data_IF_979315593177
#
_entry.id   IF_979315593177
#
_cell.length_a   1.000
_cell.length_b   1.000
_cell.length_c   1.000
_cell.angle_alpha   90.00
_cell.angle_beta   90.00
_cell.angle_gamma   90.00
#
_symmetry.space_group_name_H-M   'P 1'
#
loop_
_entity.id
_entity.type
_entity.pdbx_description
1 polymer ?
#
# COMPACT_ATOMS: atom_id res chain seq x y z
N UNK A 1 28.90 18.26 -22.70
CA UNK A 1 28.73 19.58 -23.36
C UNK A 1 27.67 20.35 -22.04
N UNK A 2 28.83 21.10 -21.38
CA UNK A 2 27.50 21.96 -20.59
C UNK A 2 27.18 23.00 -21.07
N UNK A 3 25.88 22.80 -21.42
CA UNK A 3 24.90 24.30 -22.03
C UNK A 3 24.89 25.01 -21.07
N UNK A 4 25.72 26.34 -21.09
CA UNK A 4 25.40 27.14 -20.79
C UNK A 4 24.19 27.73 -20.76
N UNK A 5 22.60 27.85 -20.11
CA UNK A 5 21.37 27.97 -19.81
C UNK A 5 21.30 29.40 -19.19
N UNK A 6 20.47 30.14 -19.82
CA UNK A 6 20.39 31.74 -19.25
C UNK A 6 20.03 32.12 -17.82
N UNK A 7 20.79 33.19 -17.42
CA UNK A 7 20.49 33.33 -15.99
C UNK A 7 18.91 33.55 -15.22
N UNK A 8 18.21 33.76 -16.48
CA UNK A 8 16.73 33.99 -15.60
C UNK A 8 16.10 32.40 -15.61
N UNK A 9 16.60 31.67 -16.71
CA UNK A 9 15.84 30.21 -16.46
C UNK A 9 16.56 29.70 -15.08
N UNK A 10 17.52 29.79 -13.95
CA UNK A 10 18.30 29.35 -13.51
C UNK A 10 17.13 29.76 -11.83
N UNK A 11 16.63 31.27 -12.91
CA UNK A 11 15.80 31.63 -11.32
C UNK A 11 14.73 31.32 -10.81
N UNK A 12 13.84 30.93 -12.17
CA UNK A 12 12.57 30.19 -12.15
C UNK A 12 12.74 28.71 -11.61
N UNK A 13 13.91 27.51 -12.43
CA UNK A 13 14.00 26.54 -11.67
C UNK A 13 14.48 26.78 -10.02
N UNK A 14 14.77 27.79 -9.74
CA UNK A 14 15.07 27.87 -7.97
C UNK A 14 13.90 27.92 -7.71
N UNK A 15 12.90 29.06 -7.78
CA UNK A 15 11.60 28.73 -7.83
C UNK A 15 10.71 27.72 -7.69
N UNK A 16 11.17 26.79 -8.83
CA UNK A 16 10.33 25.72 -9.11
C UNK A 16 10.96 24.54 -7.90
N UNK A 17 12.13 24.70 -7.56
CA UNK A 17 12.96 23.87 -6.89
C UNK A 17 12.29 24.17 -5.25
N UNK A 18 12.10 25.35 -4.56
CA UNK A 18 11.26 25.42 -3.77
C UNK A 18 9.75 24.99 -3.64
N UNK A 19 9.60 24.78 -5.17
CA UNK A 19 8.17 24.01 -5.74
C UNK A 19 8.71 22.53 -6.16
N UNK A 20 9.87 22.01 -5.47
CA UNK A 20 10.41 20.87 -6.03
C UNK A 20 10.31 19.40 -4.76
N UNK A 21 9.34 20.10 -3.93
CA UNK A 21 9.16 19.25 -2.57
C UNK A 21 7.23 18.55 -3.05
N UNK A 22 6.73 18.97 -4.39
CA UNK A 22 5.44 18.56 -4.55
C UNK A 22 5.35 16.61 -4.33
N UNK A 23 6.58 16.06 -4.69
CA UNK A 23 6.58 14.70 -5.12
C UNK A 23 6.50 13.73 -4.18
N UNK A 24 6.98 14.04 -2.84
CA UNK A 24 6.84 13.24 -2.05
C UNK A 24 5.63 13.54 -1.09
N UNK A 25 5.44 14.80 -1.12
CA UNK A 25 4.10 15.44 -0.38
C UNK A 25 2.65 14.95 -1.01
N UNK A 26 2.55 15.09 -2.55
CA UNK A 26 1.36 14.39 -3.19
C UNK A 26 1.40 12.93 -2.88
N UNK A 27 2.56 11.76 -3.13
CA UNK A 27 2.79 11.03 -2.07
C UNK A 27 1.55 10.56 -1.16
N UNK A 28 2.44 11.44 -0.59
CA UNK A 28 1.78 11.98 1.48
C UNK A 28 0.07 11.86 0.72
N UNK A 29 -0.25 12.93 0.46
CA UNK A 29 -1.91 13.04 0.40
C UNK A 29 -2.24 11.87 -0.56
N UNK A 30 -1.47 11.21 -1.51
CA UNK A 30 -2.11 9.99 -2.20
C UNK A 30 -2.50 9.13 -1.32
N UNK A 31 -1.77 8.73 -0.09
CA UNK A 31 -1.68 7.79 0.76
C UNK A 31 -2.88 8.41 2.12
N UNK A 32 -2.99 9.52 2.02
CA UNK A 32 -4.13 10.03 3.00
C UNK A 32 -5.36 9.43 2.51
N UNK A 33 -5.40 9.93 0.98
CA UNK A 33 -6.89 9.63 0.45
C UNK A 33 -6.94 7.75 0.62
N UNK A 34 -6.12 6.96 0.39
CA UNK A 34 -5.81 5.60 -0.05
C UNK A 34 -6.20 5.41 1.85
N UNK A 35 -5.84 6.15 2.74
CA UNK A 35 -6.33 5.47 4.10
C UNK A 35 -7.91 5.73 4.54
N UNK A 36 -8.38 6.91 4.26
CA UNK A 36 -9.78 7.52 4.07
C UNK A 36 -10.31 6.08 3.60
N UNK A 37 -10.20 5.98 2.02
CA UNK A 37 -10.85 4.80 1.45
C UNK A 37 -10.65 3.63 1.91
N UNK A 38 -9.79 2.88 2.28
CA UNK A 38 -9.98 1.69 3.12
C UNK A 38 -10.45 1.89 4.46
N UNK A 39 -10.65 3.32 5.09
CA UNK A 39 -11.49 3.43 6.44
C UNK A 39 -12.77 3.43 6.26
N UNK A 40 -13.12 4.15 4.90
CA UNK A 40 -14.48 4.12 5.06
C UNK A 40 -15.44 2.89 4.26
N UNK A 41 -14.30 1.59 3.64
CA UNK A 41 -14.64 0.10 2.79
C UNK A 41 -14.77 -0.60 4.45
N UNK A 42 -14.20 -0.25 5.75
CA UNK A 42 -14.17 -0.95 6.86
C UNK A 42 -15.39 -0.64 7.67
N UNK A 43 -16.16 0.44 7.59
CA UNK A 43 -17.16 0.66 8.25
C UNK A 43 -18.89 0.27 7.32
N UNK A 44 -18.17 -0.22 6.46
CA UNK A 44 -19.52 -1.47 5.74
C UNK A 44 -20.95 -0.66 5.42
N UNK A 45 -20.84 0.63 5.26
CA UNK A 45 -22.31 0.87 4.94
C UNK A 45 -22.98 0.99 3.13
N UNK A 46 -24.42 1.02 2.93
CA UNK A 46 -24.90 0.53 2.09
C UNK A 46 -24.03 1.82 0.97
N UNK A 47 -23.38 1.76 -0.15
CA UNK A 47 -23.05 2.58 -1.28
C UNK A 47 -21.76 3.04 -1.15
N UNK A 48 -20.97 2.74 0.14
CA UNK A 48 -19.91 3.87 0.63
C UNK A 48 -18.71 2.51 -0.34
N UNK A 49 -19.04 1.69 -0.66
CA UNK A 49 -18.08 0.57 -1.77
C UNK A 49 -17.63 1.27 -2.86
N UNK A 50 -18.76 1.81 -3.42
CA UNK A 50 -18.02 2.78 -5.08
C UNK A 50 -17.24 3.51 -4.82
N UNK A 51 -17.69 4.25 -3.35
CA UNK A 51 -16.83 6.09 -3.32
C UNK A 51 -15.50 5.45 -2.82
N UNK A 52 -15.43 4.35 -1.35
CA UNK A 52 -14.15 3.93 -1.05
C UNK A 52 -13.36 3.17 -2.12
N UNK A 53 -13.75 2.02 -3.40
CA UNK A 53 -12.92 1.33 -3.96
C UNK A 53 -12.59 2.71 -5.26
N UNK A 54 -13.48 3.92 -5.76
CA UNK A 54 -12.80 4.78 -6.28
C UNK A 54 -11.74 5.87 -5.90
N UNK A 55 -12.02 6.43 -4.32
CA UNK A 55 -10.80 6.79 -3.77
C UNK A 55 -9.43 5.65 -4.13
N UNK A 56 -9.70 5.07 -3.39
CA UNK A 56 -8.42 3.52 -3.30
C UNK A 56 -7.64 3.89 -4.66
N UNK A 57 -8.76 3.25 -6.09
CA UNK A 57 -7.83 3.27 -7.21
C UNK A 57 -7.16 4.46 -7.88
N UNK A 58 -7.70 5.90 -7.34
CA UNK A 58 -7.51 6.58 -7.93
C UNK A 58 -5.93 6.99 -7.17
N UNK A 59 -5.90 7.03 -5.60
CA UNK A 59 -4.82 6.85 -5.19
C UNK A 59 -3.20 5.80 -5.23
N UNK A 60 -4.13 4.75 -5.52
CA UNK A 60 -2.85 3.60 -6.05
C UNK A 60 -2.58 4.27 -7.39
N UNK A 61 -3.39 4.44 -8.55
CA UNK A 61 -2.82 4.96 -9.66
C UNK A 61 -1.80 5.93 -9.81
N UNK A 62 -2.20 7.28 -8.77
CA UNK A 62 -1.49 8.25 -8.52
C UNK A 62 -0.10 8.00 -8.12
N UNK A 63 0.17 6.73 -6.73
CA UNK A 63 0.76 6.32 -6.09
C UNK A 63 2.01 5.91 -7.09
N UNK A 64 1.47 4.55 -7.89
CA UNK A 64 2.57 3.61 -8.81
C UNK A 64 2.87 4.60 -10.30
N UNK A 65 1.82 5.72 -10.74
CA UNK A 65 2.70 6.75 -11.58
C UNK A 65 3.83 7.57 -10.87
N UNK A 66 4.09 8.04 -9.59
CA UNK A 66 4.95 8.97 -9.31
C UNK A 66 6.61 8.11 -9.02
N UNK A 67 5.87 6.45 -8.37
CA UNK A 67 7.90 5.84 -7.85
C UNK A 67 8.34 6.04 -9.30
N UNK A 68 8.19 5.16 -10.39
CA UNK A 68 9.40 5.43 -11.85
C UNK A 68 9.57 6.45 -11.75
N UNK A 69 8.54 7.60 -11.89
CA UNK A 69 9.32 9.28 -11.86
C UNK A 69 10.30 9.75 -10.76
N UNK A 70 10.28 9.33 -9.57
CA UNK A 70 10.87 9.71 -8.68
C UNK A 70 12.31 8.94 -8.65
N UNK A 71 12.32 7.56 -8.70
CA UNK A 71 13.11 6.69 -8.90
C UNK A 71 14.46 6.57 -9.84
N UNK A 72 13.93 7.19 -10.91
CA UNK A 72 14.66 7.87 -12.38
C UNK A 72 15.66 9.03 -11.77
N UNK A 73 14.84 9.94 -10.83
CA UNK A 73 15.38 11.03 -10.59
C UNK A 73 16.66 10.91 -9.93
N UNK A 74 15.98 10.37 -8.72
CA UNK A 74 17.17 9.78 -7.55
C UNK A 74 18.28 9.01 -7.86
N UNK A 75 18.13 7.93 -8.57
CA UNK A 75 19.44 6.71 -8.81
C UNK A 75 19.72 6.93 -10.48
N UNK A 76 19.18 7.79 -11.17
CA UNK A 76 19.39 7.97 -12.62
C UNK A 76 18.87 6.71 -13.59
N UNK A 77 19.26 6.68 -14.68
CA UNK A 77 18.78 5.34 -15.06
C UNK A 77 19.62 4.16 -15.44
N UNK A 78 20.39 4.25 -15.20
CA UNK A 78 21.96 3.25 -15.20
C UNK A 78 21.47 1.84 -14.41
N UNK A 79 20.89 2.03 -13.57
CA UNK A 79 20.13 0.64 -11.99
C UNK A 79 18.78 1.32 -11.89
N UNK A 80 18.18 2.12 -12.68
CA UNK A 80 16.35 1.85 -12.38
C UNK A 80 15.71 0.39 -12.73
N UNK A 81 15.91 -0.14 -13.49
CA UNK A 81 15.35 -1.72 -13.83
C UNK A 81 15.32 -2.33 -12.23
N UNK A 82 16.69 -2.48 -12.00
CA UNK A 82 16.77 -3.40 -10.92
C UNK A 82 16.12 -2.63 -9.79
N UNK A 83 16.39 -1.61 -9.60
CA UNK A 83 15.71 -0.69 -7.97
C UNK A 83 13.87 -1.08 -8.43
N UNK A 84 13.38 -1.05 -9.45
CA UNK A 84 11.98 -0.59 -9.31
C UNK A 84 11.53 -2.20 -9.50
N UNK A 85 12.39 -3.38 -10.37
CA UNK A 85 11.85 -4.85 -9.83
C UNK A 85 11.90 -4.99 -8.10
N UNK A 86 12.89 -4.72 -7.54
CA UNK A 86 12.69 -4.74 -6.17
C UNK A 86 12.07 -4.01 -5.73
N UNK A 87 11.43 -3.04 -5.70
CA UNK A 87 10.17 -1.88 -5.14
C UNK A 87 8.99 -3.02 -5.76
N UNK A 88 9.05 -3.66 -6.60
CA UNK A 88 7.79 -4.34 -7.52
C UNK A 88 7.59 -5.85 -6.80
N UNK A 89 8.34 -6.24 -6.10
CA UNK A 89 8.70 -7.86 -5.27
C UNK A 89 8.18 -7.57 -3.81
N UNK A 90 7.68 -6.16 -3.64
CA UNK A 90 7.08 -6.00 -2.19
C UNK A 90 5.64 -6.42 -2.24
N UNK A 91 5.11 -6.15 -3.53
CA UNK A 91 3.59 -7.05 -3.71
C UNK A 91 3.56 -7.91 -3.30
N UNK A 92 4.14 -8.71 -4.02
CA UNK A 92 4.05 -10.67 -3.77
C UNK A 92 4.49 -10.73 -2.61
N UNK A 93 5.46 -10.37 -1.86
CA UNK A 93 5.95 -10.43 -0.75
C UNK A 93 5.11 -10.12 0.66
N UNK A 94 4.09 -8.92 0.11
CA UNK A 94 3.11 -8.77 1.35
C UNK A 94 1.91 -9.36 1.30
N UNK A 95 1.53 -9.90 -0.16
CA UNK A 95 0.54 -10.52 -0.26
C UNK A 95 0.68 -12.31 0.35
N UNK A 96 1.75 -12.40 0.55
CA UNK A 96 2.26 -13.65 1.10
C UNK A 96 2.34 -13.67 2.80
N UNK A 97 2.69 -12.25 3.01
CA UNK A 97 2.83 -12.14 4.54
C UNK A 97 1.45 -11.55 5.20
N UNK A 98 0.48 -11.36 4.11
CA UNK A 98 -0.90 -10.74 4.57
C UNK A 98 -1.72 -12.05 4.57
N UNK A 99 -1.54 -13.06 3.15
CA UNK A 99 -2.84 -13.79 2.79
C UNK A 99 -2.03 -15.65 3.90
N UNK A 100 -0.71 -15.36 3.75
CA UNK A 100 -0.25 -17.02 4.51
C UNK A 100 0.30 -16.98 5.79
N UNK A 101 -0.03 -15.64 6.71
CA UNK A 101 0.49 -15.68 7.88
C UNK A 101 -0.66 -14.53 8.64
N UNK A 102 -1.37 -13.39 8.12
CA UNK A 102 -2.73 -13.29 9.00
C UNK A 102 -3.81 -13.94 8.71
N UNK A 103 -3.96 -13.65 7.37
CA UNK A 103 -5.22 -15.16 7.00
C UNK A 103 -4.95 -16.43 7.29
N UNK A 104 -3.75 -16.83 7.73
CA UNK A 104 -4.04 -18.48 8.14
C UNK A 104 -4.47 -18.43 9.74
N UNK A 105 -3.13 -17.48 10.22
CA UNK A 105 -3.43 -17.47 12.08
C UNK A 105 -5.22 -17.01 12.39
N UNK A 106 -6.17 -16.13 12.01
CA UNK A 106 -7.66 -16.01 11.67
C UNK A 106 -8.50 -17.07 11.38
N UNK A 107 -7.61 -17.77 10.26
CA UNK A 107 -8.61 -19.21 9.95
C UNK A 107 -8.69 -20.02 10.72
N UNK A 108 -7.33 -20.21 11.58
CA UNK A 108 -7.08 -21.77 12.28
C UNK A 108 -8.01 -21.58 13.45
N UNK A 109 -7.90 -19.75 13.95
CA UNK A 109 -8.27 -19.43 15.11
C UNK A 109 -10.01 -18.86 14.83
N UNK A 110 -11.00 -19.43 14.01
CA UNK A 110 -12.03 -19.33 13.57
C UNK A 110 -12.55 -20.29 13.60
N UNK A 111 -11.82 -21.59 13.06
CA UNK A 111 -11.78 -22.64 12.59
C UNK A 111 -11.75 -23.65 13.79
N UNK A 112 -11.12 -23.07 14.99
CA UNK A 112 -11.18 -23.78 16.36
C UNK A 112 -12.32 -23.76 17.37
N UNK A 113 -13.27 -22.53 16.78
CA UNK A 113 -14.39 -22.18 17.53
C UNK A 113 -15.63 -22.79 16.91
N UNK A 114 -15.89 -23.12 15.38
CA UNK A 114 -16.50 -23.35 14.66
C UNK A 114 -16.86 -25.24 15.41
N UNK A 115 -15.32 -25.41 15.27
CA UNK A 115 -15.08 -27.03 15.51
C UNK A 115 -15.65 -27.56 17.12
N UNK A 116 -15.94 -26.23 17.87
CA UNK A 116 -16.52 -26.64 19.23
C UNK A 116 -17.98 -26.60 19.17
N UNK A 117 -18.29 -25.70 18.32
CA UNK A 117 -19.72 -25.65 18.28
C UNK A 117 -20.56 -26.17 17.09
N UNK A 118 -20.61 -26.93 16.08
CA UNK A 118 -20.85 -27.55 14.88
C UNK A 118 -20.73 -28.86 14.94
N UNK A 119 -19.57 -29.61 16.12
CA UNK A 119 -20.37 -31.50 15.43
C UNK A 119 -19.79 -32.24 17.33
N UNK A 120 -20.95 -32.60 17.99
CA UNK A 120 -20.72 -34.25 17.93
C UNK A 120 -20.98 -34.77 17.05
N UNK A 121 -20.30 -36.00 16.75
CA UNK A 121 -20.21 -37.15 16.21
C UNK A 121 -19.25 -37.36 14.38
N UNK A 122 -17.90 -37.80 14.63
CA UNK A 122 -18.27 -39.30 14.65
C UNK A 122 -19.28 -40.34 13.98
N UNK A 123 -18.67 -39.97 12.49
CA UNK A 123 -19.00 -41.04 11.63
C UNK A 123 -18.28 -40.41 9.95
N UNK A 124 -17.75 -41.88 9.82
CA UNK A 124 -16.65 -42.23 8.83
C UNK A 124 -17.20 -41.99 7.37
N UNK A 125 -18.54 -41.58 6.96
CA UNK A 125 -19.39 -41.35 5.64
C UNK A 125 -18.82 -40.09 5.57
N UNK A 126 -18.47 -39.49 6.69
CA UNK A 126 -18.51 -37.69 6.20
C UNK A 126 -17.13 -37.06 5.84
N UNK A 127 -15.92 -38.37 6.54
CA UNK A 127 -14.25 -38.14 5.98
C UNK A 127 -14.69 -38.64 4.59
N UNK A 128 -15.03 -39.80 4.19
CA UNK A 128 -15.44 -40.19 2.65
C UNK A 128 -16.60 -39.39 1.71
N UNK A 129 -16.68 -38.19 2.31
CA UNK A 129 -17.35 -37.38 1.20
C UNK A 129 -16.28 -35.91 1.15
N UNK A 130 -15.67 -35.62 2.09
CA UNK A 130 -14.93 -34.86 1.96
C UNK A 130 -13.10 -35.44 0.82
N UNK A 131 -13.43 -36.51 0.89
CA UNK A 131 -12.22 -37.34 0.29
C UNK A 131 -12.90 -37.46 -1.25
N UNK A 132 -13.82 -37.31 -1.69
CA UNK A 132 -14.46 -37.96 -3.07
C UNK A 132 -14.66 -36.58 -3.84
N UNK A 133 -15.05 -35.43 -3.34
CA UNK A 133 -14.97 -34.02 -3.86
C UNK A 133 -13.96 -33.40 -4.49
N UNK A 134 -12.76 -34.34 -4.36
CA UNK A 134 -11.53 -33.19 -4.29
C UNK A 134 -11.09 -32.91 -5.96
N UNK A 135 -11.62 -32.79 -7.21
CA UNK A 135 -11.33 -32.76 -8.53
C UNK A 135 -12.20 -32.07 -9.15
N UNK A 136 -12.94 -30.43 -9.04
CA UNK A 136 -12.93 -29.89 -9.94
C UNK A 136 -13.43 -28.56 -9.23
N UNK A 137 -11.86 -27.45 -9.33
CA UNK A 137 -11.84 -25.75 -9.47
C UNK A 137 -12.68 -25.05 -8.16
N UNK A 138 -12.05 -24.42 -8.01
CA UNK A 138 -12.11 -23.23 -6.19
C UNK A 138 -11.59 -23.34 -5.67
N UNK A 139 -10.88 -22.65 -4.62
CA UNK A 139 -10.29 -22.36 -3.27
C UNK A 139 -11.56 -22.45 -2.21
N UNK A 140 -11.66 -23.61 -1.73
CA UNK A 140 -12.98 -23.51 -0.46
C UNK A 140 -11.55 -23.38 0.42
N UNK A 141 -11.52 -22.25 0.46
CA UNK A 141 -11.09 -21.45 1.89
C UNK A 141 -12.67 -21.71 2.57
N UNK A 142 -12.51 -22.17 4.12
CA UNK A 142 -13.32 -21.61 4.76
C UNK A 142 -13.62 -20.42 4.91
N UNK A 143 -14.19 -19.32 3.72
CA UNK A 143 -14.32 -18.02 4.28
C UNK A 143 -15.14 -17.49 5.01
N UNK A 144 -14.40 -16.47 6.17
CA UNK A 144 -14.61 -15.89 6.65
C UNK A 144 -16.01 -14.69 6.18
N UNK A 145 -17.13 -15.22 5.83
CA UNK A 145 -17.80 -14.06 4.67
C UNK A 145 -18.72 -13.43 6.47
N UNK A 146 -18.24 -12.18 6.49
CA UNK A 146 -18.73 -11.13 7.32
C UNK A 146 -17.69 -10.38 7.23
N UNK A 147 -18.41 -9.08 7.70
CA UNK A 147 -17.88 -7.80 7.93
C UNK A 147 -16.68 -7.35 8.50
N UNK A 148 -16.61 -8.69 9.62
CA UNK A 148 -15.66 -8.63 10.90
C UNK A 148 -14.14 -9.19 10.28
N UNK A 149 -14.09 -9.66 9.19
CA UNK A 149 -12.76 -10.22 8.71
C UNK A 149 -12.21 -9.29 7.70
N UNK A 150 -12.97 -8.82 7.01
CA UNK A 150 -13.12 -7.68 5.99
C UNK A 150 -12.78 -6.26 6.26
N UNK A 151 -12.89 -6.27 7.82
CA UNK A 151 -13.06 -4.62 8.66
C UNK A 151 -11.69 -4.53 9.37
N UNK A 152 -11.43 -6.30 9.47
CA UNK A 152 -9.56 -6.13 10.37
C UNK A 152 -8.69 -5.87 9.33
N UNK A 153 -8.68 -6.56 7.89
CA UNK A 153 -7.62 -6.57 6.98
C UNK A 153 -7.65 -4.96 6.52
N UNK A 154 -8.91 -4.53 6.09
CA UNK A 154 -9.07 -2.85 5.86
C UNK A 154 -8.42 -2.12 7.32
N UNK A 155 -8.89 -2.17 8.52
CA UNK A 155 -7.73 -1.51 9.55
C UNK A 155 -6.51 -1.62 9.77
N UNK A 156 -5.97 -2.93 9.04
CA UNK A 156 -4.44 -3.02 9.20
C UNK A 156 -3.79 -1.97 8.30
N UNK A 157 -4.83 -2.06 6.94
CA UNK A 157 -3.94 -1.71 5.15
C UNK A 157 -4.08 -0.15 5.95
N UNK A 158 -5.53 0.51 6.43
CA UNK A 158 -5.44 2.04 6.93
C UNK A 158 -3.99 2.26 7.74
N UNK A 159 -3.85 1.62 8.60
CA UNK A 159 -3.20 1.83 9.38
C UNK A 159 -1.53 1.65 9.07
N UNK A 160 -1.19 1.10 8.31
CA UNK A 160 -0.15 1.30 7.12
C UNK A 160 0.24 1.90 6.49
N UNK A 161 -0.80 2.79 5.60
CA UNK A 161 -1.25 4.06 4.36
C UNK A 161 -0.58 5.05 5.86
N UNK A 162 -1.48 5.31 6.94
CA UNK A 162 -0.94 6.22 8.02
C UNK A 162 0.80 6.23 8.49
N UNK A 163 0.80 4.88 8.55
CA UNK A 163 1.99 4.79 8.71
C UNK A 163 3.19 5.52 7.97
N UNK A 164 3.18 4.58 6.55
CA UNK A 164 3.62 5.37 5.08
C UNK A 164 3.80 6.95 5.14
N UNK A 165 2.23 7.16 5.42
CA UNK A 165 2.09 8.78 5.45
C UNK A 165 3.41 9.60 6.10
N UNK A 166 3.48 9.08 7.15
CA UNK A 166 3.94 10.00 8.62
C UNK A 166 5.79 9.31 8.14
N UNK A 167 5.85 8.67 7.46
CA UNK A 167 7.58 7.71 6.77
C UNK A 167 7.84 9.23 5.86
N UNK A 168 6.63 9.11 5.04
CA UNK A 168 6.97 10.45 3.91
C UNK A 168 7.18 11.66 4.03
N UNK A 169 6.22 12.10 5.52
CA UNK A 169 6.58 13.72 5.89
C UNK A 169 7.82 13.78 6.43
N UNK A 170 8.36 12.32 7.21
CA UNK A 170 9.10 12.74 8.18
C UNK A 170 10.58 12.94 7.28
N UNK A 171 10.56 11.90 5.60
CA UNK A 171 11.63 12.56 4.64
C UNK A 171 11.42 13.72 3.85
N UNK A 172 10.29 14.26 3.45
CA UNK A 172 10.11 15.43 3.06
C UNK A 172 10.60 16.51 3.97
N UNK A 173 10.40 16.45 5.76
CA UNK A 173 10.82 17.47 6.07
C UNK A 173 12.60 17.04 6.40
N UNK A 174 13.33 16.00 6.90
CA UNK A 174 14.59 15.75 6.83
C UNK A 174 15.27 16.95 5.74
N UNK A 175 14.63 16.34 4.04
CA UNK A 175 15.16 17.00 2.96
C UNK A 175 15.12 18.37 2.81
N UNK A 176 13.84 18.85 3.50
CA UNK A 176 13.61 20.16 3.21
C UNK A 176 15.02 20.67 4.40
N UNK A 177 15.26 20.21 5.31
CA UNK A 177 16.44 20.99 6.32
C UNK A 177 17.79 20.53 5.59
N UNK A 178 17.67 20.06 5.21
CA UNK A 178 19.36 19.64 4.05
C UNK A 178 18.95 20.26 3.07
N UNK A 179 18.25 21.09 2.48
CA UNK A 179 18.12 22.29 1.49
C UNK A 179 18.47 23.49 2.25
N UNK A 180 17.20 23.67 3.08
CA UNK A 180 18.05 24.61 3.88
C UNK A 180 18.91 25.33 4.05
N UNK A 181 19.64 24.40 5.31
CA UNK A 181 21.43 24.48 5.02
C UNK A 181 22.58 25.03 3.99
N UNK A 182 22.14 23.82 2.75
CA UNK A 182 22.86 24.29 1.30
C UNK A 182 22.94 25.39 0.67
N UNK A 183 21.46 26.21 1.16
CA UNK A 183 20.86 27.21 0.25
C UNK A 183 21.42 28.40 1.37
N UNK A 184 20.99 28.96 2.25
CA UNK A 184 21.40 29.08 4.02
C UNK A 184 22.64 29.78 3.91
N UNK A 185 23.71 28.73 3.98
CA UNK A 185 25.00 28.77 3.56
C UNK A 185 25.69 30.02 2.39
N UNK A 186 25.23 29.80 1.35
CA UNK A 186 25.90 30.41 0.31
C UNK A 186 25.33 31.94 0.01
N UNK A 187 24.55 32.66 1.07
CA UNK A 187 24.63 33.92 0.95
C UNK A 187 25.43 34.72 2.32
N UNK A 188 26.43 33.70 3.15
CA UNK A 188 27.24 34.73 3.54
C UNK A 188 28.88 34.94 2.93
#
# INVERSE_FOLDING_TARGET
MKHEEPHHLRNNVLLLSHYAYPRPFTIAIAQLVMAIGHFLLAMAWPGVIYVGTLLIGLGYGAHWAVIPATASELFGLKNFGILYNFISLANPAGSLVFSGVIASTIYDYEAEKQAQVYHPKTSFLGVIWSMLSRPLSTEETLQCDGAVCFFLILMIMSGLCILAAVLSMIVVYRTKVVYANLYGKSRS
#
